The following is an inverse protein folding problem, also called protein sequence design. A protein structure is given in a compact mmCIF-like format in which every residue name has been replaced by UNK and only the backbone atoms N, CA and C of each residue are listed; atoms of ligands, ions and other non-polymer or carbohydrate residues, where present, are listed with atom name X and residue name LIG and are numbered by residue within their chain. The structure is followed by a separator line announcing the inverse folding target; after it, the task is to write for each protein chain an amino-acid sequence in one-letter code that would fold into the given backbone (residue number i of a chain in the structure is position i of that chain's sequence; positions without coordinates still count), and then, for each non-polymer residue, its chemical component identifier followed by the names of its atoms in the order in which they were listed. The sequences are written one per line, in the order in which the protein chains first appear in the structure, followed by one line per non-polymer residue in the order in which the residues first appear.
data_IF_649268243332
#
_entry.id   IF_649268243332
#
_cell.length_a   1.000
_cell.length_b   1.000
_cell.length_c   1.000
_cell.angle_alpha   90.00
_cell.angle_beta   90.00
_cell.angle_gamma   90.00
#
_symmetry.space_group_name_H-M   'P 1'
#
loop_
_entity.id
_entity.type
_entity.pdbx_description
1 polymer ?
#
# COMPACT_ATOMS: atom_id res chain seq x y z
N UNK A 1 32.21 82.45 -17.70
CA UNK A 1 31.12 81.85 -18.32
C UNK A 1 31.71 80.55 -18.16
N UNK A 2 31.56 79.66 -17.53
CA UNK A 2 31.81 78.25 -17.37
C UNK A 2 30.41 77.08 -17.53
N UNK A 3 30.03 76.77 -18.20
CA UNK A 3 28.64 76.34 -18.48
C UNK A 3 29.35 74.33 -17.68
N UNK A 4 29.34 74.47 -16.51
CA UNK A 4 28.75 72.72 -15.43
C UNK A 4 27.95 72.01 -16.34
N UNK A 5 27.91 71.25 -17.01
CA UNK A 5 27.32 69.76 -18.07
C UNK A 5 27.52 69.14 -16.57
N UNK A 6 26.60 68.99 -15.83
CA UNK A 6 26.51 67.58 -14.87
C UNK A 6 25.59 67.01 -15.56
N UNK A 7 26.32 65.66 -15.98
CA UNK A 7 26.68 64.44 -16.26
C UNK A 7 25.71 63.30 -15.87
N UNK A 8 24.61 63.42 -16.67
CA UNK A 8 23.37 62.78 -15.71
C UNK A 8 23.39 60.98 -15.77
N UNK A 9 24.17 60.53 -15.33
CA UNK A 9 24.92 58.96 -15.35
C UNK A 9 24.65 58.24 -14.59
N UNK A 10 24.18 59.06 -13.15
CA UNK A 10 24.49 58.15 -11.75
C UNK A 10 22.78 57.51 -11.52
N UNK A 11 22.06 57.80 -12.53
CA UNK A 11 20.61 57.73 -12.70
C UNK A 11 20.17 56.22 -13.29
N UNK A 12 21.00 55.29 -13.51
CA UNK A 12 21.15 54.53 -14.69
C UNK A 12 21.48 53.04 -14.10
N UNK A 13 22.47 53.09 -13.08
CA UNK A 13 22.88 51.98 -12.17
C UNK A 13 21.83 51.43 -11.26
N UNK A 14 21.52 52.27 -10.98
CA UNK A 14 20.57 52.07 -9.63
C UNK A 14 19.20 51.45 -10.15
N UNK A 15 18.49 51.52 -11.40
CA UNK A 15 17.35 51.04 -11.94
C UNK A 15 18.59 49.36 -12.33
N UNK A 16 19.16 49.09 -12.87
CA UNK A 16 19.51 48.19 -13.71
C UNK A 16 19.72 47.25 -11.95
N UNK A 17 20.36 47.57 -10.68
CA UNK A 17 20.70 46.88 -9.64
C UNK A 17 19.18 46.54 -8.90
N UNK A 18 18.16 47.70 -9.11
CA UNK A 18 16.79 47.36 -8.74
C UNK A 18 15.82 45.81 -9.51
N UNK A 19 16.16 46.12 -10.95
CA UNK A 19 15.89 45.24 -11.71
C UNK A 19 16.64 43.94 -11.24
N UNK A 20 17.67 43.66 -11.19
CA UNK A 20 18.60 42.96 -11.26
C UNK A 20 18.23 42.05 -9.58
N UNK A 21 18.11 42.89 -8.55
CA UNK A 21 17.42 42.32 -7.30
C UNK A 21 15.94 41.90 -7.64
N UNK A 22 14.91 42.51 -7.69
CA UNK A 22 14.07 41.55 -8.60
C UNK A 22 13.47 40.38 -8.55
N UNK A 23 14.70 40.66 -10.18
CA UNK A 23 14.63 39.55 -10.75
C UNK A 23 15.09 37.98 -10.07
N UNK A 24 16.84 38.26 -9.04
CA UNK A 24 16.73 37.11 -7.79
C UNK A 24 15.69 36.83 -6.86
N UNK A 25 15.18 37.76 -6.76
CA UNK A 25 13.98 37.86 -5.46
C UNK A 25 12.66 36.88 -6.60
N UNK A 26 12.38 37.49 -7.63
CA UNK A 26 11.23 36.22 -8.31
C UNK A 26 12.07 35.08 -8.23
N UNK A 27 13.32 34.58 -8.82
CA UNK A 27 13.73 33.12 -8.85
C UNK A 27 13.81 32.52 -7.64
N UNK A 28 14.09 33.25 -6.80
CA UNK A 28 14.07 32.65 -5.33
C UNK A 28 12.90 31.83 -5.07
N UNK A 29 11.22 32.74 -4.84
CA UNK A 29 10.48 32.28 -4.94
C UNK A 29 10.03 31.60 -5.76
N UNK A 30 10.10 31.63 -6.79
CA UNK A 30 9.76 30.42 -8.21
C UNK A 30 10.45 29.19 -7.35
N UNK A 31 12.05 29.23 -7.15
CA UNK A 31 12.64 27.76 -6.63
C UNK A 31 11.95 27.51 -5.40
N UNK A 32 11.56 28.28 -4.32
CA UNK A 32 10.78 27.79 -3.01
C UNK A 32 9.23 27.17 -3.67
N UNK A 33 8.37 28.35 -4.29
CA UNK A 33 7.07 27.53 -4.74
C UNK A 33 7.29 25.50 -5.60
N UNK A 34 8.57 25.61 -6.50
CA UNK A 34 8.30 24.56 -6.77
C UNK A 34 9.00 23.48 -6.30
N UNK A 35 9.82 23.59 -4.98
CA UNK A 35 10.33 22.96 -3.76
C UNK A 35 8.96 21.84 -2.77
N UNK A 36 8.23 22.83 -2.98
CA UNK A 36 6.55 22.96 -1.76
C UNK A 36 6.22 21.65 -2.34
N UNK A 37 6.20 22.17 -3.59
CA UNK A 37 5.34 21.22 -4.43
C UNK A 37 5.86 19.95 -4.75
N UNK A 38 6.70 19.87 -4.78
CA UNK A 38 7.32 18.56 -5.47
C UNK A 38 7.48 17.73 -3.76
N UNK A 39 7.72 18.52 -2.33
CA UNK A 39 7.71 17.59 -1.35
C UNK A 39 6.19 17.15 -0.83
N UNK A 40 5.20 18.08 -1.58
CA UNK A 40 3.38 17.52 -1.33
C UNK A 40 3.44 16.21 -1.90
N UNK A 41 3.73 16.35 -2.84
CA UNK A 41 3.73 15.26 -4.11
C UNK A 41 4.57 14.31 -3.47
N UNK A 42 5.94 14.18 -3.31
CA UNK A 42 6.41 13.05 -2.62
C UNK A 42 5.95 12.43 -1.23
N UNK A 43 5.36 13.49 0.00
CA UNK A 43 4.54 13.30 0.77
C UNK A 43 3.41 12.10 -0.04
N UNK A 44 2.11 12.78 -0.80
CA UNK A 44 1.40 12.31 -0.73
C UNK A 44 1.78 10.66 -1.85
N UNK A 45 2.63 10.41 -2.65
CA UNK A 45 2.83 9.58 -3.32
C UNK A 45 3.78 8.04 -2.11
N UNK A 46 4.02 8.80 -0.73
CA UNK A 46 4.42 7.84 0.10
C UNK A 46 2.86 7.00 0.81
N UNK A 47 2.00 8.51 1.05
CA UNK A 47 1.12 8.15 1.40
C UNK A 47 0.78 7.15 0.85
N UNK A 48 0.38 7.21 -0.11
CA UNK A 48 -0.36 6.09 -1.09
C UNK A 48 0.05 4.95 -0.76
N UNK A 49 1.56 4.59 -1.61
CA UNK A 49 2.66 3.39 -1.32
C UNK A 49 2.27 2.45 0.39
N UNK A 50 1.97 3.92 1.21
CA UNK A 50 2.08 2.93 2.43
C UNK A 50 0.97 2.24 3.02
N UNK A 51 -0.45 3.33 2.46
CA UNK A 51 -1.68 2.73 2.13
C UNK A 51 -2.26 1.83 1.77
N UNK A 52 -1.89 1.74 0.77
CA UNK A 52 -2.34 0.33 -0.23
C UNK A 52 -1.14 -0.62 0.22
N UNK A 53 -0.09 -0.67 1.02
CA UNK A 53 0.22 -2.01 1.33
C UNK A 53 0.01 -2.28 3.15
N UNK A 54 -1.17 -1.12 3.41
CA UNK A 54 -1.41 -1.42 4.75
C UNK A 54 -2.75 -2.01 4.50
N UNK A 55 -3.32 -1.94 3.20
CA UNK A 55 -4.84 -2.64 2.97
C UNK A 55 -4.27 -4.01 2.53
N UNK A 56 -3.18 -4.35 1.93
CA UNK A 56 -2.93 -5.77 1.18
C UNK A 56 -2.87 -6.21 2.49
N UNK A 57 -1.50 -6.00 3.45
CA UNK A 57 -1.43 -6.53 4.65
C UNK A 57 -2.74 -7.12 5.92
N UNK A 58 -3.79 -6.33 5.78
CA UNK A 58 -5.11 -5.88 6.27
C UNK A 58 -5.87 -7.71 6.41
N UNK A 59 -5.61 -7.26 4.37
CA UNK A 59 -6.76 -8.45 3.94
C UNK A 59 -5.76 -9.69 3.90
N UNK A 60 -4.84 -9.69 4.06
CA UNK A 60 -3.71 -10.87 4.14
C UNK A 60 -3.98 -12.13 5.36
N UNK A 61 -4.14 -10.52 6.06
CA UNK A 61 -4.49 -11.42 7.58
C UNK A 61 -6.06 -12.16 7.14
N UNK A 62 -6.55 -11.84 7.20
CA UNK A 62 -7.76 -12.21 7.24
C UNK A 62 -8.53 -13.53 5.99
N UNK A 63 -7.12 -13.09 4.56
CA UNK A 63 -7.38 -14.24 3.97
C UNK A 63 -6.81 -15.43 4.40
N UNK A 64 -5.61 -15.70 5.17
CA UNK A 64 -4.69 -16.90 5.45
C UNK A 64 -5.47 -17.93 6.28
N UNK A 65 -6.46 -17.49 6.88
CA UNK A 65 -7.21 -18.12 7.78
C UNK A 65 -8.54 -18.98 7.13
N UNK A 66 -8.87 -18.14 6.26
CA UNK A 66 -10.12 -18.36 5.36
C UNK A 66 -9.79 -18.91 3.90
N UNK A 67 -8.36 -18.80 3.50
CA UNK A 67 -7.62 -20.03 2.38
C UNK A 67 -7.63 -21.00 2.95
N UNK A 68 -7.13 -21.34 4.06
CA UNK A 68 -6.94 -22.38 4.39
C UNK A 68 -8.10 -23.55 5.36
N UNK A 69 -9.29 -22.27 5.63
CA UNK A 69 -10.30 -23.23 5.56
C UNK A 69 -11.22 -23.94 4.03
N UNK A 70 -11.21 -23.30 3.22
CA UNK A 70 -11.94 -23.41 1.88
C UNK A 70 -11.32 -24.47 1.19
N UNK A 71 -9.84 -25.08 1.54
CA UNK A 71 -9.71 -26.65 1.32
C UNK A 71 -10.73 -27.40 1.55
N UNK A 72 -10.99 -28.20 0.37
CA UNK A 72 -12.26 -29.24 0.50
C UNK A 72 -11.16 -30.79 1.19
N UNK A 73 -12.14 -32.16 2.01
CA UNK A 73 -11.42 -33.03 2.04
C UNK A 73 -11.24 -33.50 1.06
N UNK A 74 -10.39 -34.34 0.61
CA UNK A 74 -10.27 -35.50 -0.02
C UNK A 74 -11.44 -36.67 -0.19
N UNK A 75 -11.74 -37.20 -1.38
CA UNK A 75 -12.92 -37.42 -1.13
C UNK A 75 -13.06 -39.04 -0.82
N UNK A 76 -14.28 -39.86 -0.46
CA UNK A 76 -14.41 -40.98 0.23
C UNK A 76 -13.70 -42.45 -0.52
N UNK A 77 -13.53 -42.10 -1.43
CA UNK A 77 -13.44 -43.26 -1.99
C UNK A 77 -11.65 -43.61 -2.79
N UNK A 78 -11.28 -42.41 -3.59
CA UNK A 78 -9.62 -42.17 -3.65
C UNK A 78 -9.90 -40.95 -4.62
N UNK A 79 -8.39 -39.84 -3.95
CA UNK A 79 -8.61 -38.64 -4.86
C UNK A 79 -7.79 -37.70 -3.62
N UNK A 80 -6.91 -36.95 -4.26
CA UNK A 80 -6.64 -35.76 -3.57
C UNK A 80 -7.53 -34.98 -2.54
N UNK A 81 -7.53 -34.11 -1.71
CA UNK A 81 -8.03 -33.29 -1.83
C UNK A 81 -8.06 -31.73 -2.63
N UNK A 82 -9.38 -31.36 -2.81
CA UNK A 82 -9.03 -29.81 -3.40
C UNK A 82 -8.25 -28.63 -2.81
N UNK A 83 -7.70 -28.16 -3.28
CA UNK A 83 -7.17 -27.07 -3.03
C UNK A 83 -7.84 -25.62 -3.72
N UNK A 84 -7.85 -24.81 -2.86
CA UNK A 84 -9.00 -23.78 -2.72
C UNK A 84 -8.34 -22.94 -3.69
N UNK A 85 -9.60 -21.98 -4.89
CA UNK A 85 -8.73 -21.30 -5.44
C UNK A 85 -8.02 -19.67 -4.71
N UNK A 86 -7.24 -18.58 -4.56
CA UNK A 86 -6.77 -17.91 -3.94
C UNK A 86 -7.83 -16.60 -4.17
N UNK A 87 -8.06 -16.42 -5.81
CA UNK A 87 -8.51 -15.63 -6.29
C UNK A 87 -10.09 -15.08 -5.63
N UNK A 88 -11.01 -16.61 -5.46
CA UNK A 88 -12.09 -16.85 -5.35
C UNK A 88 -12.45 -16.25 -4.07
N UNK A 89 -11.62 -16.90 -2.80
CA UNK A 89 -11.46 -16.53 -1.13
C UNK A 89 -11.03 -14.87 -1.01
N UNK A 90 -10.19 -14.62 -2.06
CA UNK A 90 -9.77 -12.91 -1.75
C UNK A 90 -10.46 -12.31 -2.03
N UNK A 91 -11.34 -12.23 -3.14
CA UNK A 91 -12.87 -11.56 -3.43
C UNK A 91 -13.27 -10.73 -2.77
N UNK A 92 -13.85 -11.65 -1.64
CA UNK A 92 -14.91 -11.15 -0.33
C UNK A 92 -14.40 -10.42 0.56
N UNK A 93 -13.10 -10.57 0.95
CA UNK A 93 -12.00 -10.02 1.93
C UNK A 93 -11.59 -8.66 1.37
N UNK A 94 -11.55 -8.33 0.29
CA UNK A 94 -11.04 -7.00 0.08
C UNK A 94 -11.55 -5.98 0.69
N UNK A 95 -12.36 -5.53 1.59
CA UNK A 95 -13.36 -4.50 2.18
C UNK A 95 -12.34 -4.47 3.52
N UNK A 96 -11.57 -5.28 3.93
CA UNK A 96 -10.87 -5.05 5.02
C UNK A 96 -10.05 -4.40 5.01
N UNK A 97 -9.11 -4.25 4.03
CA UNK A 97 -8.26 -3.13 3.80
C UNK A 97 -8.55 -1.85 4.05
N UNK A 98 -9.79 -1.43 3.53
CA UNK A 98 -10.41 -0.23 3.93
C UNK A 98 -9.28 0.78 5.11
N UNK A 99 -9.55 -0.15 6.41
CA UNK A 99 -9.02 0.67 7.89
C UNK A 99 -7.71 1.04 7.26
N UNK A 100 -6.88 0.30 7.50
CA UNK A 100 -5.40 -0.17 7.50
C UNK A 100 -5.24 1.16 5.99
N UNK A 101 -5.64 1.06 4.74
CA UNK A 101 -5.12 2.42 4.37
C UNK A 101 -5.59 3.63 4.87
N UNK A 102 -6.73 3.81 5.33
CA UNK A 102 -7.50 5.26 5.86
C UNK A 102 -6.44 5.49 7.21
N UNK A 103 -6.49 4.78 7.96
CA UNK A 103 -5.46 4.96 9.12
C UNK A 103 -4.07 5.64 8.84
N UNK A 104 -3.05 4.52 7.58
CA UNK A 104 -2.11 4.99 7.39
C UNK A 104 -1.77 6.55 6.19
N UNK A 105 -3.21 6.36 5.24
CA UNK A 105 -3.22 8.02 4.85
C UNK A 105 -3.15 8.78 6.24
N UNK A 106 -3.81 8.92 7.14
CA UNK A 106 -4.31 10.03 7.96
C UNK A 106 -2.91 9.93 9.18
N UNK A 107 -2.07 8.73 9.57
CA UNK A 107 -0.72 8.84 9.85
C UNK A 107 0.42 9.96 8.84
N UNK A 108 0.36 9.62 7.77
CA UNK A 108 1.17 10.50 6.50
C UNK A 108 0.69 11.76 6.61
N UNK A 109 -0.45 12.26 6.81
CA UNK A 109 -0.93 13.91 7.00
C UNK A 109 -1.36 13.81 5.03
N UNK A 110 -1.97 12.87 4.90
CA UNK A 110 -2.94 12.55 4.09
C UNK A 110 -4.66 12.41 4.28
N UNK A 111 -5.28 12.42 3.55
CA UNK A 111 -6.77 11.72 3.13
C UNK A 111 -6.77 11.18 2.30
N UNK A 112 -7.38 9.94 2.73
CA UNK A 112 -7.55 8.41 1.48
C UNK A 112 -8.68 9.14 0.66
N UNK A 113 -9.00 9.58 -0.48
CA UNK A 113 -9.78 10.27 -1.50
C UNK A 113 -10.70 8.73 -1.76
N UNK A 114 -9.86 7.18 -2.10
CA UNK A 114 -10.50 6.49 -2.79
C UNK A 114 -9.67 5.29 -2.40
N UNK A 115 -10.74 4.40 -2.20
CA UNK A 115 -10.60 2.65 -1.76
C UNK A 115 -10.90 2.02 -2.83
N UNK A 116 -10.17 0.81 -3.35
CA UNK A 116 -10.64 0.07 -4.57
C UNK A 116 -10.09 -1.39 -4.24
N UNK A 117 -10.51 -2.48 -3.88
CA UNK A 117 -10.18 -3.67 -3.90
C UNK A 117 -10.45 -4.48 -5.29
N UNK A 118 -9.75 -5.20 -5.98
CA UNK A 118 -9.44 -6.21 -6.95
C UNK A 118 -9.06 -7.15 -7.10
N UNK A 119 -9.71 -8.34 -6.90
CA UNK A 119 -9.02 -9.87 -6.59
C UNK A 119 -7.65 -9.45 -5.96
N UNK A 120 -6.68 -9.93 -5.68
CA UNK A 120 -5.26 -9.61 -5.06
C UNK A 120 -4.73 -8.56 -5.40
N UNK A 121 -5.16 -7.51 -5.93
CA UNK A 121 -4.67 -6.20 -6.21
C UNK A 121 -5.54 -5.05 -5.10
N UNK A 122 -5.28 -3.67 -4.27
CA UNK A 122 -5.49 -3.03 -3.41
C UNK A 122 -5.18 -1.76 -3.50
N UNK A 123 -5.77 -0.92 -4.37
CA UNK A 123 -5.84 0.25 -4.63
C UNK A 123 -5.98 1.73 -3.95
N UNK A 124 -5.78 2.62 -3.30
CA UNK A 124 -5.63 3.41 -2.63
C UNK A 124 -4.89 4.98 -3.49
N UNK A 125 -6.08 5.69 -3.40
CA UNK A 125 -5.63 7.19 -3.89
C UNK A 125 -5.91 7.93 -2.78
N UNK A 126 -4.95 8.92 -2.43
CA UNK A 126 -4.71 9.95 -1.18
C UNK A 126 -4.54 10.98 -1.97
N UNK A 127 -4.68 12.10 -0.82
CA UNK A 127 -5.23 13.83 -1.32
C UNK A 127 -4.23 14.26 0.31
N UNK A 128 -2.86 14.87 -0.35
CA UNK A 128 -1.82 15.57 1.15
C UNK A 128 -2.82 16.22 1.87
N UNK A 129 -3.43 16.20 3.18
CA UNK A 129 -3.87 17.07 3.89
C UNK A 129 -2.76 18.37 3.89
N UNK A 130 -3.86 20.19 4.16
CA UNK A 130 -3.15 20.56 4.03
C UNK A 130 -3.16 21.34 5.50
N UNK A 131 -1.99 21.02 5.84
CA UNK A 131 -0.71 21.41 7.10
C UNK A 131 -0.30 23.20 6.57
N UNK A 132 -1.19 23.92 7.30
CA UNK A 132 -0.84 25.37 7.13
C UNK A 132 1.02 25.26 7.47
N UNK A 133 1.70 25.63 5.97
CA UNK A 133 3.44 26.04 6.48
C UNK A 133 3.38 27.27 6.71
N UNK A 134 4.02 27.47 8.13
CA UNK A 134 4.17 28.76 8.87
C UNK A 134 5.25 29.24 8.22
N UNK A 135 4.88 30.05 6.89
CA UNK A 135 5.70 30.88 6.47
C UNK A 135 6.43 32.07 7.00
N UNK A 136 7.30 32.51 6.96
CA UNK A 136 8.17 33.70 7.66
C UNK A 136 7.48 35.19 6.53
N UNK A 137 6.74 34.72 5.43
CA UNK A 137 6.31 36.38 4.71
C UNK A 137 5.15 36.65 4.35
N UNK A 138 4.48 35.92 5.50
CA UNK A 138 3.21 36.94 6.04
C UNK A 138 1.79 36.05 5.45
N UNK A 139 0.78 35.96 5.82
CA UNK A 139 -0.19 34.91 5.98
C UNK A 139 -0.99 35.20 4.58
N UNK A 140 -1.05 36.56 3.63
CA UNK A 140 -1.32 36.77 2.36
C UNK A 140 -1.13 36.00 1.44
N UNK A 141 0.29 35.06 1.33
CA UNK A 141 0.67 34.15 0.01
C UNK A 141 0.35 32.93 -0.13
N UNK A 142 -0.59 32.23 1.35
CA UNK A 142 -1.22 31.08 1.33
C UNK A 142 -2.11 30.70 -0.18
N UNK A 143 -0.93 30.06 -1.13
CA UNK A 143 -2.14 29.02 -1.75
C UNK A 143 -1.66 27.35 -0.97
N UNK A 144 -3.12 26.92 -0.95
CA UNK A 144 -2.86 25.35 -0.22
C UNK A 144 -2.39 24.67 -1.17
N UNK A 145 -1.02 24.34 -1.48
CA UNK A 145 -0.97 23.28 -2.09
C UNK A 145 -1.49 21.96 -1.66
N UNK A 146 -2.15 21.21 -2.79
CA UNK A 146 -2.66 19.99 -2.26
C UNK A 146 -2.42 18.97 -3.30
N UNK A 147 -1.45 17.50 -3.22
CA UNK A 147 -1.25 17.20 -4.02
C UNK A 147 -1.69 15.83 -4.35
N UNK A 148 -2.52 15.10 -5.34
CA UNK A 148 -2.55 13.80 -5.18
C UNK A 148 -1.39 12.52 -5.20
N UNK A 149 -1.80 11.55 -4.96
CA UNK A 149 -1.08 9.94 -4.55
C UNK A 149 -2.16 9.10 -4.83
N UNK A 150 -1.18 8.02 -5.69
CA UNK A 150 -2.00 6.64 -6.17
C UNK A 150 -1.13 5.71 -6.12
N UNK A 151 -1.49 4.62 -5.76
CA UNK A 151 -0.92 3.33 -5.17
C UNK A 151 -1.56 2.12 -5.49
N UNK A 152 -0.91 0.95 -6.26
CA UNK A 152 -1.31 -0.82 -6.08
C UNK A 152 -0.61 -1.19 -4.86
N UNK A 153 -1.46 -2.27 -4.44
CA UNK A 153 -0.91 -3.05 -3.74
C UNK A 153 -0.92 -4.21 -4.14
N UNK A 154 -0.32 -5.36 -4.11
CA UNK A 154 -0.68 -7.05 -4.52
C UNK A 154 -0.74 -7.96 -3.49
N UNK A 155 -1.56 -8.76 -3.05
CA UNK A 155 -0.98 -10.19 -2.94
C UNK A 155 -0.53 -11.30 -3.63
N UNK A 156 0.83 -11.45 -3.57
CA UNK A 156 1.28 -12.75 -4.40
C UNK A 156 0.48 -14.32 -4.31
N UNK A 157 -0.37 -14.62 -5.23
CA UNK A 157 -1.00 -15.98 -5.37
C UNK A 157 -0.85 -16.81 -5.97
N UNK A 158 -0.16 -15.87 -7.64
CA UNK A 158 -0.16 -16.81 -9.00
C UNK A 158 1.30 -18.55 -8.58
N UNK A 159 2.30 -18.13 -7.72
CA UNK A 159 3.07 -18.78 -7.49
C UNK A 159 2.81 -20.05 -6.24
N UNK A 160 1.35 -20.22 -5.73
CA UNK A 160 0.68 -20.89 -4.36
C UNK A 160 0.46 -22.16 -5.09
N UNK A 161 0.67 -23.16 -4.41
CA UNK A 161 0.69 -24.29 -4.61
C UNK A 161 0.61 -25.11 -3.49
N UNK A 162 -0.40 -25.94 -3.76
CA UNK A 162 -1.12 -26.75 -2.44
C UNK A 162 -1.59 -28.10 -3.01
N UNK A 163 -1.03 -29.12 -1.98
CA UNK A 163 -1.43 -30.78 -2.52
C UNK A 163 -1.55 -30.85 -0.69
N UNK A 164 -2.25 -32.45 -0.57
CA UNK A 164 -3.17 -32.95 0.35
C UNK A 164 -2.05 -34.07 0.78
N UNK A 165 -1.63 -34.51 1.74
CA UNK A 165 -0.40 -34.81 2.64
C UNK A 165 -1.47 -36.16 3.76
N UNK A 166 -0.97 -36.91 4.46
CA UNK A 166 -0.92 -37.65 5.64
C UNK A 166 -2.39 -38.00 5.76
N UNK A 167 -3.62 -38.42 4.61
CA UNK A 167 -4.89 -38.60 4.82
C UNK A 167 -5.06 -39.87 5.44
N UNK A 168 -5.64 -39.63 6.54
CA UNK A 168 -6.00 -41.22 7.23
C UNK A 168 -7.60 -41.26 7.05
N UNK A 169 -8.13 -42.86 6.85
CA UNK A 169 -9.47 -42.82 6.32
C UNK A 169 -9.39 -43.67 7.28
N UNK A 170 -11.33 -43.79 7.82
CA UNK A 170 -11.89 -44.77 8.64
C UNK A 170 -12.17 -46.21 7.66
N UNK A 171 -11.65 -46.81 8.37
CA UNK A 171 -11.15 -48.21 7.54
C UNK A 171 -12.40 -48.64 7.36
N UNK A 172 -13.48 -48.74 8.17
CA UNK A 172 -15.12 -49.02 7.99
C UNK A 172 -15.45 -48.38 6.53
N UNK A 173 -15.61 -46.45 7.06
CA UNK A 173 -16.59 -45.98 6.18
C UNK A 173 -16.07 -45.11 4.50
N UNK A 174 -14.76 -45.52 5.12
CA UNK A 174 -13.83 -44.82 4.19
C UNK A 174 -13.62 -43.13 4.16
N UNK A 175 -14.41 -42.95 4.99
CA UNK A 175 -14.25 -41.55 5.35
C UNK A 175 -13.03 -41.21 5.65
N UNK A 176 -12.43 -39.80 5.39
CA UNK A 176 -11.29 -39.09 5.58
C UNK A 176 -11.76 -38.46 7.60
N UNK A 177 -10.78 -38.99 8.28
CA UNK A 177 -10.69 -38.74 9.56
C UNK A 177 -9.96 -38.15 10.13
N UNK A 178 -8.57 -37.08 8.93
CA UNK A 178 -7.73 -36.63 9.17
C UNK A 178 -6.64 -36.57 8.18
N UNK A 179 -6.40 -35.22 7.75
CA UNK A 179 -5.55 -35.20 6.26
C UNK A 179 -4.54 -33.82 6.87
N UNK A 180 -3.55 -33.63 5.95
CA UNK A 180 -2.86 -32.24 5.83
C UNK A 180 -2.86 -31.40 5.02
N UNK A 181 -2.12 -30.35 4.58
CA UNK A 181 -2.45 -29.56 3.19
C UNK A 181 -0.47 -28.90 3.36
N UNK A 182 0.16 -29.05 2.37
CA UNK A 182 1.14 -28.06 2.31
C UNK A 182 0.94 -27.08 1.25
N UNK A 183 1.64 -25.91 1.31
CA UNK A 183 1.02 -24.86 0.32
C UNK A 183 2.73 -24.83 0.00
N UNK A 184 2.98 -24.44 -0.84
CA UNK A 184 4.75 -23.89 -1.47
C UNK A 184 4.50 -23.08 -2.49
N UNK A 185 5.49 -21.66 -2.19
CA UNK A 185 5.52 -20.55 -2.84
C UNK A 185 6.49 -19.38 -2.18
N UNK A 186 6.59 -18.62 -3.16
CA UNK A 186 7.61 -17.92 -2.82
C UNK A 186 8.90 -18.14 -1.96
N UNK A 187 9.47 -19.22 -2.80
CA UNK A 187 10.47 -19.97 -2.23
C UNK A 187 10.23 -21.08 -0.54
N UNK A 188 8.78 -21.04 -0.10
CA UNK A 188 8.40 -21.46 1.19
C UNK A 188 7.65 -22.38 1.47
N UNK A 189 7.55 -22.61 2.23
CA UNK A 189 6.47 -23.93 2.53
C UNK A 189 5.82 -23.51 3.69
N UNK A 190 4.45 -23.97 3.95
CA UNK A 190 3.51 -23.64 4.81
C UNK A 190 2.75 -25.12 5.07
N UNK A 191 2.38 -25.60 6.17
CA UNK A 191 1.38 -26.84 7.00
C UNK A 191 0.52 -26.47 7.51
N UNK A 192 -0.53 -26.69 6.97
CA UNK A 192 -2.09 -27.09 8.01
C UNK A 192 -2.39 -28.45 8.26
N UNK A 193 -3.04 -28.77 9.42
CA UNK A 193 -3.37 -30.52 9.97
C UNK A 193 -4.95 -30.11 9.79
N UNK A 194 -5.31 -30.91 9.73
CA UNK A 194 -6.92 -31.26 9.45
C UNK A 194 -7.49 -32.38 10.65
N UNK A 195 -8.12 -32.50 11.58
CA UNK A 195 -8.79 -33.01 12.08
C UNK A 195 -9.95 -33.07 12.66
N UNK A 196 -10.35 -31.67 12.77
CA UNK A 196 -12.19 -31.05 12.47
C UNK A 196 -11.37 -29.41 11.99
N UNK A 197 -12.79 -28.40 12.01
CA UNK A 197 -12.66 -27.24 11.41
C UNK A 197 -11.98 -26.47 12.34
N UNK A 198 -11.88 -27.09 13.44
CA UNK A 198 -11.55 -25.47 14.80
C UNK A 198 -9.97 -26.27 14.82
N UNK A 199 -9.84 -27.67 15.16
CA UNK A 199 -8.05 -27.86 14.45
C UNK A 199 -7.61 -27.23 13.85
N UNK A 200 -8.13 -27.22 12.64
CA UNK A 200 -7.50 -26.37 11.38
C UNK A 200 -7.11 -24.88 11.74
N UNK A 201 -7.69 -24.11 12.85
CA UNK A 201 -7.56 -23.08 12.67
C UNK A 201 -6.78 -22.79 13.66
N UNK A 202 -6.34 -23.38 14.79
CA UNK A 202 -5.31 -23.33 15.62
C UNK A 202 -4.11 -23.69 15.43
N UNK A 203 -3.57 -24.72 14.20
CA UNK A 203 -2.79 -24.63 13.69
C UNK A 203 -1.99 -23.93 12.70
N UNK A 204 -3.01 -23.14 11.97
CA UNK A 204 -2.78 -21.48 11.53
C UNK A 204 -1.95 -20.92 12.16
N UNK A 205 -2.79 -20.44 13.14
CA UNK A 205 -2.22 -19.76 14.18
C UNK A 205 -0.84 -19.63 14.70
N UNK A 206 -1.19 -20.93 15.06
CA UNK A 206 0.69 -21.42 15.87
C UNK A 206 1.82 -21.49 14.40
N UNK A 207 1.42 -21.26 13.40
CA UNK A 207 2.30 -20.99 12.27
C UNK A 207 2.04 -19.82 11.01
N UNK A 208 1.56 -18.69 11.81
CA UNK A 208 1.08 -17.65 10.96
C UNK A 208 2.27 -17.11 10.03
N UNK A 209 3.32 -17.01 10.61
CA UNK A 209 4.50 -16.92 9.99
C UNK A 209 4.77 -17.37 8.74
N UNK A 210 4.85 -18.86 8.88
CA UNK A 210 4.78 -19.42 7.90
C UNK A 210 4.26 -19.54 6.60
N UNK A 211 3.13 -18.71 7.03
CA UNK A 211 1.53 -18.60 5.96
C UNK A 211 1.63 -17.17 5.08
N UNK A 212 2.27 -16.14 5.92
CA UNK A 212 2.69 -15.16 5.47
C UNK A 212 3.45 -14.89 4.57
N UNK A 213 4.40 -15.72 4.75
CA UNK A 213 5.76 -15.80 3.57
C UNK A 213 5.38 -16.47 2.32
N UNK A 214 4.09 -17.11 2.86
CA UNK A 214 3.50 -18.16 1.48
C UNK A 214 3.09 -16.67 0.47
N UNK A 215 2.44 -15.74 0.94
CA UNK A 215 1.37 -14.58 0.37
C UNK A 215 2.16 -13.13 0.66
N UNK A 216 2.89 -13.10 0.26
CA UNK A 216 4.30 -12.24 -0.32
C UNK A 216 3.35 -10.62 -0.72
N UNK A 217 3.50 -9.79 0.08
CA UNK A 217 2.53 -8.54 -0.12
C UNK A 217 3.53 -7.30 -1.18
N UNK A 218 3.89 -6.92 -2.27
CA UNK A 218 4.54 -6.07 -3.01
C UNK A 218 3.51 -4.56 -3.49
N UNK A 219 4.40 -3.47 -3.47
CA UNK A 219 3.90 -2.75 -4.17
C UNK A 219 3.67 -3.13 -5.98
N UNK A 220 3.19 -2.73 -6.41
CA UNK A 220 3.07 -2.80 -8.28
C UNK A 220 2.94 -1.61 -8.47
N UNK A 221 4.64 -1.18 -9.50
CA UNK A 221 5.01 -0.37 -9.78
C UNK A 221 4.85 -0.09 -11.73
#
# INVERSE_FOLDING_TARGET
MLHSRFRRDDGQVSLAVILLSIAIIATAVGVFIFGEANDSRGRAQKAADAASLAAARDVREKFIPAFALAHTPPPPKVGPAIPANPLIVLAPLGEFGRHGAYQFANKNESQLSRYKAKGNRFFADVQSNQKEVHSPVGSKARQKISAPGDAVAKIKTDTVHCHSTNIKRDPKTGIVISWSMVCTGNGHSARVNYFTALTAMNDIDSRMDEWRRLFEVRLEK
#
